data_IF_019265905675
#
_entry.id   IF_019265905675
#
_cell.length_a   1.000
_cell.length_b   1.000
_cell.length_c   1.000
_cell.angle_alpha   90.00
_cell.angle_beta   90.00
_cell.angle_gamma   90.00
#
_symmetry.space_group_name_H-M   'P 1'
#
loop_
_entity.id
_entity.type
_entity.pdbx_description
1 polymer ?
#
# COMPACT_ATOMS: atom_id res chain seq x y z
N UNK A 1 17.07 1.35 -19.85
CA UNK A 1 17.78 2.28 -21.00
C UNK A 1 17.17 3.36 -21.29
N UNK A 2 17.06 4.66 -21.46
CA UNK A 2 16.38 5.80 -21.96
C UNK A 2 15.89 5.25 -23.82
N UNK A 3 15.13 6.38 -23.84
CA UNK A 3 14.43 6.27 -25.28
C UNK A 3 15.82 6.51 -26.20
N UNK A 4 17.01 6.69 -26.40
CA UNK A 4 17.67 6.33 -27.06
C UNK A 4 18.70 5.22 -27.56
N UNK A 5 18.46 4.42 -26.53
CA UNK A 5 18.91 2.93 -26.42
C UNK A 5 20.06 3.41 -25.02
N UNK A 6 20.53 4.45 -24.68
CA UNK A 6 21.69 4.41 -23.78
C UNK A 6 20.96 3.93 -22.53
N UNK A 7 22.11 3.22 -21.80
CA UNK A 7 21.96 2.75 -20.43
C UNK A 7 21.12 3.79 -19.59
N UNK A 8 20.58 3.80 -18.19
CA UNK A 8 20.35 4.71 -17.79
C UNK A 8 21.82 4.77 -16.46
N UNK A 9 22.34 5.57 -15.75
CA UNK A 9 23.31 5.36 -14.78
C UNK A 9 22.76 4.75 -13.11
N UNK A 10 21.78 3.69 -13.85
CA UNK A 10 21.92 2.83 -11.90
C UNK A 10 22.14 1.90 -12.04
N UNK A 11 23.69 2.52 -10.63
CA UNK A 11 24.28 1.65 -9.99
C UNK A 11 23.46 0.20 -9.66
N UNK A 12 24.53 -1.31 -9.72
CA UNK A 12 23.64 -2.44 -9.24
C UNK A 12 23.09 -2.61 -8.37
N UNK A 13 22.03 -2.72 -8.02
CA UNK A 13 21.01 -2.64 -7.43
C UNK A 13 21.73 -3.12 -5.51
N UNK A 14 22.16 -2.26 -5.11
CA UNK A 14 21.96 -2.32 -3.46
C UNK A 14 20.78 -2.63 -3.34
N UNK A 15 20.16 -3.87 -2.56
CA UNK A 15 19.21 -4.24 -1.90
C UNK A 15 18.25 -2.82 -1.41
N UNK A 16 17.42 -2.55 -1.99
CA UNK A 16 16.38 -0.87 -1.44
C UNK A 16 17.14 0.30 -2.16
N UNK A 17 18.01 0.44 -3.18
CA UNK A 17 18.37 2.21 -3.42
C UNK A 17 17.38 2.77 -3.85
N UNK A 18 16.92 3.47 -3.28
CA UNK A 18 15.90 4.45 -3.34
C UNK A 18 16.04 5.48 -4.92
N UNK A 19 17.54 5.75 -4.50
CA UNK A 19 18.04 5.99 -6.07
C UNK A 19 17.91 5.79 -7.81
N UNK A 20 17.95 4.24 -7.75
CA UNK A 20 17.45 3.60 -9.25
C UNK A 20 15.98 3.94 -8.89
N UNK A 21 14.99 3.73 -8.13
CA UNK A 21 13.31 4.36 -8.59
C UNK A 21 13.18 5.64 -8.61
N UNK A 22 13.92 6.41 -8.08
CA UNK A 22 13.64 7.87 -8.39
C UNK A 22 14.64 8.51 -9.90
N UNK A 23 15.41 7.95 -10.06
CA UNK A 23 16.04 7.64 -11.35
C UNK A 23 14.46 7.73 -12.52
N UNK A 24 14.31 6.46 -12.77
CA UNK A 24 13.18 6.22 -13.10
C UNK A 24 11.91 6.86 -12.96
N UNK A 25 11.52 7.09 -11.79
CA UNK A 25 10.15 7.84 -11.97
C UNK A 25 10.28 9.41 -12.33
N UNK A 26 11.27 10.05 -12.12
CA UNK A 26 11.73 11.47 -12.76
C UNK A 26 11.80 10.89 -14.42
N UNK A 27 12.44 10.20 -14.84
CA UNK A 27 12.30 9.76 -16.24
C UNK A 27 10.87 9.72 -17.07
N UNK A 28 10.43 8.86 -16.25
CA UNK A 28 8.67 8.72 -16.32
C UNK A 28 7.72 9.89 -16.28
N UNK A 29 8.00 10.53 -15.36
CA UNK A 29 7.53 11.94 -15.20
C UNK A 29 7.91 12.61 -16.28
N UNK A 30 9.06 12.95 -16.64
CA UNK A 30 9.11 13.94 -17.70
C UNK A 30 9.07 13.05 -19.04
N UNK A 31 7.92 12.39 -19.17
CA UNK A 31 7.63 11.54 -20.26
C UNK A 31 8.39 10.97 -21.19
N UNK A 32 9.38 10.47 -20.39
CA UNK A 32 10.58 9.83 -21.91
C UNK A 32 9.88 8.48 -21.25
N UNK A 33 10.42 7.22 -22.27
CA UNK A 33 10.28 5.69 -22.22
C UNK A 33 11.46 4.76 -21.65
N UNK A 34 11.26 4.40 -20.55
CA UNK A 34 12.65 3.57 -20.19
C UNK A 34 12.18 2.06 -20.53
N UNK A 35 13.18 1.38 -20.51
CA UNK A 35 13.32 0.15 -21.16
C UNK A 35 14.10 -0.88 -19.87
N UNK A 36 13.68 -2.09 -19.86
CA UNK A 36 14.40 -2.95 -18.64
C UNK A 36 14.86 -3.99 -20.33
N UNK A 37 16.41 -5.06 -19.66
CA UNK A 37 16.69 -5.83 -21.13
C UNK A 37 17.47 -6.57 -20.17
N UNK A 38 17.76 -7.96 -20.30
CA UNK A 38 18.41 -8.65 -19.86
C UNK A 38 19.31 -9.72 -20.49
N UNK A 39 19.92 -8.87 -21.69
CA UNK A 39 20.66 -9.31 -22.94
C UNK A 39 22.11 -9.72 -22.06
N UNK A 40 22.48 -8.94 -21.27
CA UNK A 40 23.83 -9.63 -20.29
C UNK A 40 23.71 -10.59 -19.62
N UNK A 41 22.40 -11.39 -19.24
CA UNK A 41 22.87 -12.70 -18.33
C UNK A 41 22.85 -13.49 -18.95
N UNK A 42 24.43 -14.00 -18.63
CA UNK A 42 24.91 -15.31 -19.41
C UNK A 42 23.84 -16.27 -19.64
N UNK A 43 23.85 -17.11 -20.89
CA UNK A 43 23.26 -17.73 -21.37
C UNK A 43 23.00 -19.21 -20.67
N UNK A 44 23.73 -19.56 -19.34
CA UNK A 44 23.65 -21.03 -18.34
C UNK A 44 23.00 -20.34 -17.38
N UNK A 45 22.45 -19.15 -17.39
CA UNK A 45 21.43 -18.95 -16.30
C UNK A 45 19.94 -18.67 -16.78
N UNK A 46 20.13 -18.32 -18.32
CA UNK A 46 18.57 -18.14 -18.40
C UNK A 46 17.57 -19.16 -17.99
N UNK A 47 17.95 -19.80 -18.38
CA UNK A 47 16.57 -21.29 -17.78
C UNK A 47 16.21 -21.01 -16.69
N UNK A 48 17.55 -21.16 -15.05
CA UNK A 48 16.99 -21.02 -14.36
C UNK A 48 16.76 -19.61 -14.12
N UNK A 49 16.50 -18.75 -14.43
CA UNK A 49 15.78 -17.66 -13.63
C UNK A 49 14.84 -17.20 -14.31
N UNK A 50 14.09 -18.42 -15.34
CA UNK A 50 12.73 -18.71 -15.85
C UNK A 50 11.92 -19.64 -14.87
N UNK A 51 12.68 -20.58 -14.29
CA UNK A 51 12.03 -21.32 -13.43
C UNK A 51 11.79 -20.68 -12.08
N UNK A 52 12.97 -20.05 -11.44
CA UNK A 52 12.72 -19.17 -10.04
C UNK A 52 11.95 -18.29 -10.24
N UNK A 53 11.70 -17.32 -11.29
CA UNK A 53 10.53 -16.21 -11.13
C UNK A 53 9.69 -16.53 -12.32
N UNK A 54 8.78 -17.31 -12.61
CA UNK A 54 7.78 -17.49 -13.41
C UNK A 54 6.66 -16.75 -13.23
N UNK A 55 6.40 -15.88 -12.12
CA UNK A 55 6.00 -14.81 -11.96
C UNK A 55 6.07 -13.56 -12.88
N UNK A 56 7.73 -13.95 -12.83
CA UNK A 56 7.91 -12.23 -13.81
C UNK A 56 7.70 -12.87 -15.24
N UNK A 57 8.58 -14.12 -15.97
CA UNK A 57 8.50 -14.26 -16.83
C UNK A 57 7.41 -14.61 -18.07
N UNK A 58 6.04 -15.44 -16.97
CA UNK A 58 5.29 -16.14 -17.57
C UNK A 58 4.85 -14.84 -18.24
N UNK A 59 4.30 -13.32 -18.05
CA UNK A 59 3.35 -12.63 -18.59
C UNK A 59 3.97 -11.84 -20.11
N UNK A 60 5.45 -11.98 -19.53
CA UNK A 60 6.27 -11.27 -20.81
C UNK A 60 6.19 -12.34 -21.94
N UNK A 61 6.47 -13.77 -21.89
CA UNK A 61 6.27 -14.77 -22.84
C UNK A 61 4.53 -14.79 -23.42
N UNK A 62 3.69 -14.81 -22.24
CA UNK A 62 2.33 -14.36 -23.17
C UNK A 62 2.04 -13.08 -24.35
N UNK A 63 2.96 -11.97 -23.78
CA UNK A 63 2.82 -10.62 -24.56
C UNK A 63 3.53 -11.10 -25.71
N UNK A 64 4.54 -11.99 -25.98
CA UNK A 64 5.51 -12.10 -26.62
C UNK A 64 7.26 -11.62 -27.04
N UNK A 65 7.04 -11.19 -25.63
CA UNK A 65 8.27 -10.28 -25.59
C UNK A 65 9.46 -11.15 -25.10
N UNK A 66 10.61 -11.52 -25.57
CA UNK A 66 11.71 -12.22 -24.73
C UNK A 66 12.71 -10.85 -24.93
N UNK A 67 12.45 -10.89 -23.19
CA UNK A 67 13.38 -9.79 -22.39
C UNK A 67 14.88 -9.97 -22.31
N UNK A 68 15.17 -11.24 -22.93
CA UNK A 68 16.88 -11.72 -22.96
C UNK A 68 17.61 -11.44 -24.37
N UNK A 69 16.70 -10.91 -25.36
CA UNK A 69 17.11 -10.26 -26.95
C UNK A 69 16.36 -9.09 -27.12
N UNK A 70 15.13 -8.46 -26.51
CA UNK A 70 14.59 -7.43 -26.87
C UNK A 70 14.36 -6.59 -25.53
N UNK A 71 14.26 -5.11 -26.01
CA UNK A 71 13.93 -4.45 -24.50
C UNK A 71 12.20 -4.66 -24.70
N UNK A 72 11.99 -4.56 -22.54
CA UNK A 72 10.85 -4.65 -22.40
C UNK A 72 10.53 -2.78 -21.90
N UNK A 73 9.43 -2.69 -22.11
CA UNK A 73 9.07 -1.28 -21.76
C UNK A 73 8.48 -1.08 -20.43
N UNK A 74 8.91 -0.09 -19.95
CA UNK A 74 8.62 -0.11 -18.15
C UNK A 74 7.74 0.76 -18.04
N UNK A 75 6.97 0.91 -17.04
CA UNK A 75 6.27 1.92 -16.53
C UNK A 75 6.04 1.41 -14.77
N UNK A 76 6.14 3.05 -14.03
CA UNK A 76 5.70 2.59 -12.19
C UNK A 76 4.82 2.77 -12.59
N UNK A 77 3.73 1.43 -11.25
CA UNK A 77 2.76 1.56 -10.82
C UNK A 77 2.69 1.64 -9.42
N UNK A 78 2.25 2.90 -9.30
CA UNK A 78 1.58 3.24 -7.55
C UNK A 78 1.18 1.75 -7.18
N UNK A 79 1.40 0.82 -6.05
CA UNK A 79 0.59 -0.23 -5.47
C UNK A 79 -0.14 0.71 -4.70
N UNK A 80 -1.34 0.70 -4.50
CA UNK A 80 -2.45 1.64 -3.72
C UNK A 80 -2.83 0.44 -2.29
N UNK A 81 -1.44 -0.04 -1.93
CA UNK A 81 -1.62 -1.10 -0.66
C UNK A 81 -0.83 -0.42 0.66
N UNK A 82 -1.35 -0.99 1.41
CA UNK A 82 -0.63 -0.56 3.00
C UNK A 82 1.03 -1.35 2.87
N UNK A 83 1.18 -2.00 1.99
CA UNK A 83 2.37 -2.89 1.84
C UNK A 83 3.57 -2.11 2.54
N UNK A 84 4.53 -2.62 3.19
CA UNK A 84 5.30 -2.14 3.48
C UNK A 84 5.46 -1.26 5.23
N UNK A 85 4.91 -0.02 5.07
CA UNK A 85 4.95 0.86 6.14
C UNK A 85 3.72 1.40 6.73
N UNK A 86 2.35 0.79 6.36
CA UNK A 86 1.17 0.67 6.64
C UNK A 86 0.71 -0.29 6.79
N UNK A 87 -0.84 -0.14 7.32
CA UNK A 87 -1.61 -1.72 7.90
C UNK A 87 -2.00 -1.41 9.73
N UNK A 88 -2.88 -2.34 9.89
CA UNK A 88 -3.11 -2.44 11.68
C UNK A 88 -2.60 -2.45 12.24
N UNK A 89 -2.86 -1.40 13.24
CA UNK A 89 -1.57 -1.85 14.26
C UNK A 89 -1.73 -3.01 15.19
N UNK A 90 -0.43 -3.72 15.28
CA UNK A 90 0.10 -4.68 16.25
C UNK A 90 0.33 -4.36 17.52
N UNK A 91 -0.38 -5.28 18.43
CA UNK A 91 0.30 -4.84 20.34
C UNK A 91 1.24 -6.23 20.54
N UNK A 92 0.75 -7.34 19.77
CA UNK A 92 1.46 -8.17 20.62
C UNK A 92 1.91 -9.60 19.40
N UNK A 93 3.02 -10.09 19.94
CA UNK A 93 3.81 -10.95 19.24
C UNK A 93 2.99 -12.55 18.65
N UNK A 94 1.68 -12.62 19.09
CA UNK A 94 0.39 -12.94 18.16
C UNK A 94 0.05 -12.14 17.05
N UNK A 95 0.28 -10.79 16.74
CA UNK A 95 -0.39 -10.30 15.57
C UNK A 95 -1.76 -9.42 16.00
N UNK A 96 -2.16 -9.57 17.72
CA UNK A 96 -3.16 -8.86 18.16
C UNK A 96 -3.28 -7.80 17.74
N UNK A 97 -4.22 -6.82 17.38
CA UNK A 97 -4.68 -5.50 17.77
C UNK A 97 -4.89 -5.00 19.19
N UNK A 98 -5.16 -3.75 19.12
CA UNK A 98 -6.31 -3.03 20.15
C UNK A 98 -7.42 -3.43 20.02
N UNK A 99 -8.05 -4.05 19.22
CA UNK A 99 -9.73 -4.56 19.30
C UNK A 99 -9.69 -5.89 19.53
N UNK A 100 -10.12 -6.62 20.89
CA UNK A 100 -10.12 -7.82 21.41
C UNK A 100 -10.55 -8.79 20.39
N UNK A 101 -9.88 -10.06 20.00
CA UNK A 101 -10.16 -10.71 19.58
C UNK A 101 -9.85 -10.91 17.88
N UNK A 102 -9.39 -9.36 17.52
CA UNK A 102 -9.33 -8.99 15.94
C UNK A 102 -7.78 -9.17 16.20
N UNK A 103 -7.14 -10.43 15.42
CA UNK A 103 -5.77 -9.90 14.92
C UNK A 103 -5.51 -10.01 13.36
N UNK A 104 -4.89 -9.04 12.95
CA UNK A 104 -3.54 -8.90 11.83
C UNK A 104 -2.72 -9.83 10.99
N UNK A 105 -2.78 -10.18 9.93
CA UNK A 105 -1.36 -10.89 9.22
C UNK A 105 -1.27 -10.23 8.00
N UNK A 106 -0.42 -10.73 7.19
CA UNK A 106 -0.06 -10.20 5.53
C UNK A 106 0.20 -8.75 5.69
N UNK A 107 -0.39 -8.62 3.90
CA UNK A 107 -0.18 -6.90 4.02
C UNK A 107 -1.28 -6.14 4.96
N UNK A 108 -2.41 -6.12 5.41
CA UNK A 108 -3.01 -5.70 6.07
C UNK A 108 -2.44 -5.38 7.75
N UNK A 109 -1.64 -5.99 7.90
CA UNK A 109 -0.91 -5.74 9.45
C UNK A 109 0.86 -4.91 9.31
N UNK A 110 1.02 -4.08 9.86
CA UNK A 110 1.83 -3.13 9.93
C UNK A 110 2.95 -4.08 10.45
N UNK A 111 4.01 -3.54 9.75
CA UNK A 111 5.24 -4.85 9.25
C UNK A 111 6.46 -3.74 9.55
N UNK A 112 6.65 -2.27 10.06
CA UNK A 112 7.64 -1.53 10.04
C UNK A 112 8.39 -2.24 11.49
N UNK A 113 8.40 -3.16 12.24
CA UNK A 113 8.85 -3.84 13.11
C UNK A 113 10.28 -4.14 12.40
N UNK A 114 10.09 -5.10 10.96
CA UNK A 114 11.10 -5.97 10.18
C UNK A 114 11.82 -5.10 9.41
N UNK A 115 11.00 -4.50 8.31
CA UNK A 115 10.93 -3.44 7.41
C UNK A 115 11.22 -2.13 7.68
N UNK A 116 11.13 -1.59 8.82
CA UNK A 116 11.34 0.09 9.03
C UNK A 116 10.11 0.78 7.55
N UNK A 117 10.93 1.87 7.71
CA UNK A 117 10.00 2.36 6.80
C UNK A 117 10.15 2.40 5.04
N UNK A 118 10.55 1.38 4.90
CA UNK A 118 10.79 0.93 3.73
C UNK A 118 10.17 -0.16 3.34
N UNK A 119 9.92 -0.09 1.99
CA UNK A 119 8.76 -1.31 1.48
C UNK A 119 9.57 -2.84 1.52
N UNK A 120 9.32 -3.39 1.79
CA UNK A 120 9.83 -5.18 1.67
C UNK A 120 9.61 -5.58 0.27
N UNK A 121 10.70 -6.42 0.02
CA UNK A 121 11.12 -6.80 -1.48
C UNK A 121 10.00 -8.07 -1.13
N UNK A 122 9.54 -8.70 -2.38
CA UNK A 122 8.61 -10.15 -2.48
C UNK A 122 8.77 -11.15 -1.85
N UNK A 123 10.28 -11.66 -1.40
CA UNK A 123 10.56 -12.66 -0.31
C UNK A 123 10.34 -12.32 0.81
N UNK A 124 10.53 -10.94 1.37
CA UNK A 124 10.20 -10.23 3.04
C UNK A 124 8.32 -10.27 2.86
N UNK A 125 7.88 -10.18 1.84
CA UNK A 125 6.52 -10.22 1.68
C UNK A 125 6.15 -11.53 2.13
N UNK A 126 5.89 -12.81 1.58
CA UNK A 126 5.88 -14.05 1.74
C UNK A 126 6.12 -14.53 2.68
N UNK A 127 7.39 -14.50 3.27
CA UNK A 127 7.70 -14.61 4.67
C UNK A 127 6.89 -14.05 5.92
N UNK A 128 6.63 -12.64 5.63
CA UNK A 128 5.73 -12.24 6.77
C UNK A 128 4.50 -12.35 6.66
N UNK A 129 4.04 -12.87 5.35
CA UNK A 129 2.59 -13.23 5.19
C UNK A 129 1.95 -14.80 6.07
N UNK A 130 2.88 -15.85 5.47
CA UNK A 130 3.13 -16.93 6.34
C UNK A 130 3.55 -16.62 7.69
N UNK A 131 4.61 -16.08 8.59
CA UNK A 131 4.83 -15.85 9.39
C UNK A 131 3.97 -15.54 10.69
N UNK A 132 3.57 -13.91 9.78
CA UNK A 132 2.22 -13.54 10.79
C UNK A 132 1.30 -14.29 10.64
N UNK A 133 0.41 -14.75 9.81
CA UNK A 133 -0.29 -15.51 9.73
C UNK A 133 -0.50 -16.99 10.35
N UNK A 134 0.52 -17.40 11.11
CA UNK A 134 0.75 -18.50 11.36
C UNK A 134 0.10 -18.17 13.14
N UNK A 135 0.82 -17.22 13.40
CA UNK A 135 1.12 -16.39 14.63
C UNK A 135 -0.57 -15.86 14.80
N UNK A 136 -0.92 -14.90 14.37
CA UNK A 136 -2.33 -14.49 14.32
C UNK A 136 -3.44 -15.62 14.52
N UNK A 137 -3.23 -16.75 13.31
CA UNK A 137 -3.89 -17.79 13.34
C UNK A 137 -3.80 -18.48 15.57
N UNK A 138 -2.98 -18.84 15.46
CA UNK A 138 -2.78 -19.58 17.34
C UNK A 138 -2.99 -18.49 18.13
N UNK A 139 -3.26 -16.81 17.90
CA UNK A 139 -3.36 -16.29 18.86
C UNK A 139 -5.17 -16.13 18.93
N UNK A 140 -5.70 -15.72 17.47
CA UNK A 140 -7.07 -16.12 17.41
C UNK A 140 -7.55 -17.21 17.90
N UNK A 141 -6.97 -18.76 17.71
CA UNK A 141 -7.34 -19.48 18.42
C UNK A 141 -7.39 -19.88 20.22
N UNK A 142 -6.55 -19.15 20.39
CA UNK A 142 -6.60 -18.80 22.05
C UNK A 142 -7.64 -18.18 22.75
N UNK A 143 -7.14 -16.86 21.89
CA UNK A 143 -8.72 -16.04 22.55
C UNK A 143 -10.43 -16.71 22.32
N UNK A 144 -10.11 -17.39 21.37
CA UNK A 144 -12.03 -18.26 20.64
C UNK A 144 -11.50 -19.15 22.44
N UNK A 145 -11.05 -19.58 22.54
CA UNK A 145 -10.97 -21.10 23.72
C UNK A 145 -10.80 -19.82 24.80
N UNK A 146 -10.69 -19.30 25.11
CA UNK A 146 -10.67 -18.35 26.38
C UNK A 146 -12.35 -17.86 26.89
N UNK A 147 -12.97 -17.41 25.45
CA UNK A 147 -13.79 -16.57 25.42
C UNK A 147 -15.42 -17.92 25.82
N UNK A 148 -14.70 -19.33 25.65
CA UNK A 148 -16.03 -20.51 25.43
C UNK A 148 -16.93 -20.42 24.51
N UNK A 149 -17.80 -21.14 24.33
CA UNK A 149 -19.02 -21.25 23.29
C UNK A 149 -19.95 -19.22 23.15
N UNK A 150 -19.68 -19.29 22.49
CA UNK A 150 -20.52 -17.83 21.98
C UNK A 150 -22.21 -18.11 22.68
N UNK A 151 -22.70 -17.25 22.98
CA UNK A 151 -24.40 -17.29 22.69
C UNK A 151 -25.14 -17.42 21.81
N UNK A 152 -26.53 -17.91 21.40
CA UNK A 152 -27.01 -18.09 20.36
C UNK A 152 -27.10 -16.68 19.79
N UNK A 153 -26.61 -16.06 18.07
CA UNK A 153 -26.54 -15.16 17.68
C UNK A 153 -27.51 -14.82 18.32
N UNK A 154 -27.83 -13.52 18.31
CA UNK A 154 -29.33 -12.23 18.50
C UNK A 154 -29.05 -11.91 17.00
N UNK A 155 -30.02 -11.04 16.67
CA UNK A 155 -29.77 -10.13 15.33
C UNK A 155 -28.08 -9.60 15.51
N UNK A 156 -27.66 -9.56 14.39
CA UNK A 156 -26.42 -8.42 14.05
C UNK A 156 -26.52 -6.94 14.40
N UNK A 157 -26.33 -6.56 14.94
CA UNK A 157 -26.65 -5.20 14.59
C UNK A 157 -25.43 -4.50 14.05
N UNK A 158 -26.06 -3.60 13.29
CA UNK A 158 -24.46 -2.72 12.62
C UNK A 158 -23.67 -1.97 13.72
N UNK A 159 -22.60 -2.23 14.23
CA UNK A 159 -21.69 -1.95 15.09
C UNK A 159 -21.97 0.09 14.78
N UNK A 160 -22.54 0.73 15.23
CA UNK A 160 -22.41 2.11 14.79
C UNK A 160 -21.65 2.88 13.88
N UNK A 161 -21.99 4.13 13.48
CA UNK A 161 -21.37 4.66 12.79
C UNK A 161 -19.99 4.15 11.73
N UNK A 162 -19.38 3.09 12.65
CA UNK A 162 -18.31 2.35 11.90
C UNK A 162 -18.63 1.76 10.57
N UNK A 163 -19.40 1.99 9.74
CA UNK A 163 -19.77 1.51 8.50
C UNK A 163 -19.15 2.77 7.22
N UNK A 164 -17.89 2.07 6.77
CA UNK A 164 -17.95 1.98 4.82
C UNK A 164 -19.32 1.49 4.07
N UNK A 165 -20.23 2.27 4.93
CA UNK A 165 -22.23 1.38 4.14
C UNK A 165 -22.46 3.02 3.32
N UNK A 166 -22.38 3.16 2.34
CA UNK A 166 -23.25 4.46 1.82
C UNK A 166 -24.64 3.72 1.78
N UNK A 167 -24.98 5.27 2.45
CA UNK A 167 -26.43 5.42 3.09
C UNK A 167 -26.85 6.45 2.01
N UNK A 168 -27.19 6.29 0.84
CA UNK A 168 -27.71 7.02 -0.29
C UNK A 168 -28.74 6.93 -0.86
N UNK A 169 -29.19 7.35 -1.91
CA UNK A 169 -30.06 6.70 -3.23
C UNK A 169 -28.72 5.84 -4.04
N UNK A 170 -29.23 4.83 -4.57
CA UNK A 170 -28.94 3.90 -5.37
C UNK A 170 -27.79 4.52 -6.48
N UNK A 171 -26.91 4.10 -7.34
CA UNK A 171 -26.05 4.51 -7.65
C UNK A 171 -25.68 3.83 -9.02
N UNK A 172 -25.78 3.90 -10.35
CA UNK A 172 -25.47 3.37 -11.38
C UNK A 172 -24.02 2.55 -11.26
N UNK A 173 -23.66 1.65 -12.26
CA UNK A 173 -22.40 0.96 -12.35
C UNK A 173 -21.36 2.26 -12.81
N UNK A 174 -21.59 3.11 -14.13
CA UNK A 174 -21.18 3.86 -14.39
C UNK A 174 -20.22 4.91 -13.59
N UNK A 175 -21.27 5.15 -12.77
CA UNK A 175 -21.19 6.55 -11.86
C UNK A 175 -20.37 6.10 -10.40
N UNK A 176 -20.37 4.51 -10.29
CA UNK A 176 -19.36 4.16 -9.33
C UNK A 176 -17.67 3.84 -9.71
N UNK A 177 -17.88 3.57 -11.03
CA UNK A 177 -16.35 3.71 -11.88
C UNK A 177 -15.92 5.22 -12.49
N UNK A 178 -16.83 6.00 -12.37
CA UNK A 178 -16.48 7.10 -12.64
C UNK A 178 -15.62 8.27 -11.38
N UNK A 179 -16.48 7.50 -10.38
CA UNK A 179 -15.90 7.86 -8.77
C UNK A 179 -14.71 7.14 -8.47
N UNK A 180 -14.40 5.84 -8.57
CA UNK A 180 -13.34 5.36 -8.56
C UNK A 180 -11.79 5.79 -9.73
N UNK A 181 -12.36 6.12 -10.93
CA UNK A 181 -11.43 6.86 -11.54
C UNK A 181 -10.91 8.20 -10.80
N UNK A 182 -11.98 8.72 -10.35
CA UNK A 182 -11.38 10.67 -9.84
C UNK A 182 -10.52 10.41 -8.58
N UNK A 183 -11.00 8.76 -7.79
CA UNK A 183 -9.48 9.15 -6.65
C UNK A 183 -8.51 8.23 -7.26
N UNK A 184 -8.58 7.33 -8.22
CA UNK A 184 -7.41 6.83 -8.54
C UNK A 184 -6.85 8.28 -9.28
N UNK A 185 -6.84 9.18 -10.10
CA UNK A 185 -6.74 9.94 -10.30
C UNK A 185 -5.88 11.10 -9.50
N UNK A 186 -6.09 11.42 -8.12
CA UNK A 186 -5.64 11.65 -7.16
C UNK A 186 -4.38 10.92 -7.15
N UNK A 187 -4.61 9.52 -6.45
CA UNK A 187 -3.40 8.83 -5.74
C UNK A 187 -2.50 7.95 -6.71
N UNK A 188 -2.69 7.89 -7.95
CA UNK A 188 -1.60 6.94 -8.78
C UNK A 188 -0.83 7.95 -9.23
N UNK A 189 -0.71 8.87 -10.18
CA UNK A 189 -0.19 9.84 -10.84
C UNK A 189 1.14 10.41 -10.05
N UNK A 190 2.60 9.58 -10.51
CA UNK A 190 3.72 10.34 -9.66
C UNK A 190 3.61 11.69 -9.08
N UNK A 191 3.21 12.69 -9.54
CA UNK A 191 3.03 14.35 -9.58
C UNK A 191 2.46 14.53 -8.38
N UNK A 192 1.42 13.54 -7.81
CA UNK A 192 0.79 13.31 -6.72
C UNK A 192 1.28 12.95 -5.10
N UNK A 193 1.79 11.23 -5.61
CA UNK A 193 1.89 10.32 -4.69
C UNK A 193 3.08 10.15 -5.11
N UNK A 194 4.37 10.23 -5.47
CA UNK A 194 6.15 10.16 -5.52
C UNK A 194 6.59 11.50 -5.23
N UNK A 195 6.69 12.35 -6.12
CA UNK A 195 6.81 13.53 -6.16
C UNK A 195 6.02 14.56 -5.34
N UNK A 196 5.98 14.26 -3.47
CA UNK A 196 5.58 14.64 -2.73
C UNK A 196 5.70 16.07 -2.54
N UNK A 197 4.58 17.19 -2.09
CA UNK A 197 5.01 18.66 -2.15
C UNK A 197 4.04 18.78 -0.42
N UNK A 198 3.99 20.13 0.18
CA UNK A 198 3.03 20.13 1.19
C UNK A 198 1.78 20.98 0.33
N UNK A 199 1.78 22.01 -0.71
CA UNK A 199 0.82 22.09 -1.20
C UNK A 199 0.38 21.23 -2.18
N UNK A 200 0.84 19.79 -2.55
CA UNK A 200 -0.28 19.33 -3.78
C UNK A 200 -0.60 18.10 -2.65
N UNK A 201 0.15 17.68 -1.43
CA UNK A 201 -1.25 17.15 -0.71
C UNK A 201 -1.77 17.59 0.18
N UNK A 202 -2.02 19.27 0.42
CA UNK A 202 -3.44 19.50 0.62
C UNK A 202 -3.90 19.61 -0.05
N UNK A 203 -3.60 20.27 -1.43
CA UNK A 203 -4.50 20.24 -2.75
C UNK A 203 -5.37 18.97 -2.95
N UNK A 204 -4.74 17.89 -3.29
CA UNK A 204 -4.92 16.46 -3.12
C UNK A 204 -6.01 15.84 -1.89
N UNK A 205 -5.66 16.25 -1.03
CA UNK A 205 -6.61 15.76 0.56
C UNK A 205 -7.93 16.60 0.29
N UNK A 206 -7.91 17.93 0.03
CA UNK A 206 -9.20 19.16 -0.33
C UNK A 206 -10.78 18.47 -1.83
N UNK A 207 -9.65 17.71 -2.45
CA UNK A 207 -10.14 16.79 -3.57
C UNK A 207 -10.80 15.88 -2.71
N UNK A 208 -9.80 14.67 -2.51
CA UNK A 208 -10.24 13.63 -1.50
C UNK A 208 -11.20 13.72 -0.41
N UNK A 209 -11.48 14.24 0.32
CA UNK A 209 -12.34 14.92 1.18
C UNK A 209 -14.05 15.48 0.70
N UNK A 210 -13.93 16.07 -0.37
CA UNK A 210 -15.22 16.08 -0.84
C UNK A 210 -15.68 14.74 -1.76
N UNK A 211 -14.71 14.28 -2.37
CA UNK A 211 -15.01 12.80 -2.78
C UNK A 211 -15.69 11.88 -1.87
N UNK A 212 -15.26 12.69 -0.53
CA UNK A 212 -15.74 11.18 0.50
C UNK A 212 -17.29 11.79 1.09
N UNK A 213 -17.61 12.87 0.90
CA UNK A 213 -19.02 13.56 0.93
C UNK A 213 -19.42 13.10 0.01
N UNK A 214 -19.23 13.01 -1.21
CA UNK A 214 -20.11 12.47 -2.28
C UNK A 214 -20.17 11.15 -1.84
N UNK A 215 -19.15 10.21 -1.72
CA UNK A 215 -19.33 8.70 -1.38
C UNK A 215 -20.10 8.68 -0.21
N UNK A 216 -20.22 9.40 1.09
CA UNK A 216 -21.36 9.18 2.23
C UNK A 216 -22.62 9.24 1.38
N UNK A 217 -22.74 10.61 1.13
CA UNK A 217 -24.13 10.58 0.39
C UNK A 217 -24.61 9.82 -0.69
N UNK A 218 -23.99 9.53 -1.67
CA UNK A 218 -24.11 9.19 -3.24
C UNK A 218 -24.17 7.56 -3.21
N UNK A 219 -23.33 6.88 -2.81
CA UNK A 219 -22.57 5.85 -2.80
C UNK A 219 -23.68 4.11 -2.30
N UNK A 220 -25.19 4.64 -2.54
CA UNK A 220 -26.33 3.62 -1.68
C UNK A 220 -25.60 2.58 -3.11
N UNK A 221 -26.01 1.22 -2.89
CA UNK A 221 -26.33 0.47 -4.14
C UNK A 221 -27.88 0.00 -4.13
N UNK A 222 -28.45 0.11 -5.51
CA UNK A 222 -29.44 -0.44 -5.84
C UNK A 222 -29.99 -1.84 -5.13
N UNK A 223 -30.98 -2.25 -4.53
CA UNK A 223 -31.04 -3.57 -3.16
C UNK A 223 -30.86 -4.91 -4.57
N UNK A 224 -31.12 -4.32 -5.81
CA UNK A 224 -31.18 -5.41 -6.66
C UNK A 224 -30.10 -6.59 -7.22
N UNK A 225 -28.72 -5.10 -7.42
CA UNK A 225 -27.59 -5.50 -7.77
C UNK A 225 -26.34 -5.96 -7.13
N UNK A 226 -26.28 -6.60 -6.54
CA UNK A 226 -25.14 -7.31 -5.42
C UNK A 226 -23.96 -6.66 -5.80
N UNK A 227 -23.96 -6.84 -7.20
CA UNK A 227 -22.38 -6.58 -7.29
C UNK A 227 -21.92 -4.83 -8.00
N UNK A 228 -23.03 -4.28 -7.93
CA UNK A 228 -22.86 -3.01 -7.71
C UNK A 228 -22.52 -2.25 -6.49
N UNK A 229 -23.73 -3.07 -5.45
CA UNK A 229 -23.10 -3.08 -3.78
C UNK A 229 -21.73 -3.09 -3.69
N UNK A 230 -21.27 -4.27 -4.07
CA UNK A 230 -19.86 -4.43 -3.93
C UNK A 230 -19.07 -3.51 -3.97
N UNK A 231 -19.25 -2.91 -5.43
CA UNK A 231 -18.40 -2.01 -5.85
C UNK A 231 -18.69 -0.95 -5.88
N UNK A 232 -19.26 -0.14 -5.27
CA UNK A 232 -19.89 1.32 -4.82
C UNK A 232 -19.07 0.56 -2.90
N UNK A 233 -19.16 -0.13 -2.22
CA UNK A 233 -18.30 -0.62 -1.30
C UNK A 233 -16.64 -0.15 -0.90
N UNK A 234 -16.38 -1.16 -2.54
CA UNK A 234 -15.18 -1.09 -2.88
C UNK A 234 -14.20 0.17 -3.08
N UNK A 235 -15.16 1.09 -3.73
CA UNK A 235 -15.14 2.68 -4.02
C UNK A 235 -14.96 3.03 -2.60
N UNK A 236 -15.77 3.58 -2.08
CA UNK A 236 -16.02 4.02 -0.41
C UNK A 236 -14.91 3.47 0.68
N UNK A 237 -13.83 2.59 0.24
CA UNK A 237 -13.66 1.58 1.59
C UNK A 237 -11.94 2.40 0.68
N UNK A 238 -11.99 2.61 -0.68
CA UNK A 238 -10.80 3.41 -1.70
C UNK A 238 -10.74 4.76 -1.57
N UNK A 239 -11.75 5.32 -0.94
CA UNK A 239 -11.61 6.97 -0.57
C UNK A 239 -11.00 6.72 0.61
N UNK A 240 -11.56 6.55 1.52
CA UNK A 240 -11.41 6.42 2.94
C UNK A 240 -9.84 6.41 3.16
N UNK A 241 -9.23 5.17 2.36
CA UNK A 241 -8.34 4.71 2.21
C UNK A 241 -7.05 5.75 1.66
N UNK A 242 -7.30 6.79 0.38
CA UNK A 242 -6.42 7.48 0.39
C UNK A 242 -6.10 8.99 1.01
N UNK A 243 -7.48 9.36 1.36
CA UNK A 243 -8.11 10.43 2.65
C UNK A 243 -6.94 9.93 3.90
N UNK A 244 -6.91 8.85 4.76
CA UNK A 244 -5.87 8.39 5.18
C UNK A 244 -4.69 8.30 4.86
N UNK A 245 -4.33 8.06 3.96
CA UNK A 245 -3.43 8.42 3.33
C UNK A 245 -2.52 9.71 3.43
N UNK A 246 -3.30 10.69 2.73
CA UNK A 246 -3.38 12.08 2.11
C UNK A 246 -3.25 12.83 3.65
N UNK A 247 -3.66 12.52 4.62
CA UNK A 247 -4.12 13.21 5.80
C UNK A 247 -3.02 12.92 7.06
N UNK A 248 -2.46 11.72 6.57
CA UNK A 248 -1.01 11.40 7.61
C UNK A 248 -0.08 11.59 6.75
N UNK A 249 0.30 12.43 5.72
CA UNK A 249 1.72 12.30 4.64
C UNK A 249 2.17 13.89 5.56
N UNK A 250 1.24 14.72 5.31
CA UNK A 250 1.55 16.40 5.80
C UNK A 250 2.59 16.08 6.99
N UNK A 251 1.78 15.44 8.10
CA UNK A 251 2.48 15.57 9.33
C UNK A 251 4.01 14.38 9.09
N UNK A 252 4.30 13.85 8.27
CA UNK A 252 5.35 13.27 8.31
C UNK A 252 6.67 14.69 7.28
N UNK A 253 7.00 15.30 7.66
CA UNK A 253 7.59 16.79 7.44
C UNK A 253 8.66 16.51 7.15
N UNK A 254 8.93 15.31 6.42
CA UNK A 254 10.46 14.48 6.27
C UNK A 254 10.42 13.94 4.77
N UNK A 255 11.61 13.18 4.39
CA UNK A 255 11.69 12.23 3.46
C UNK A 255 12.14 10.96 4.24
N UNK A 256 11.70 9.82 4.58
CA UNK A 256 11.60 8.56 4.98
C UNK A 256 11.26 7.51 4.48
N UNK A 257 12.13 6.53 3.93
CA UNK A 257 11.61 5.53 3.45
C UNK A 257 10.92 5.40 1.86
N UNK A 258 9.68 5.12 2.04
CA UNK A 258 9.10 5.50 0.91
C UNK A 258 8.39 6.59 0.95
N UNK A 259 8.17 7.16 1.86
CA UNK A 259 7.52 8.35 2.08
C UNK A 259 8.89 9.88 1.48
N UNK A 260 8.20 10.17 0.66
CA UNK A 260 9.07 11.13 -0.08
C UNK A 260 8.52 12.52 -0.54
N UNK A 261 9.06 13.51 0.12
CA UNK A 261 9.03 15.46 -0.10
C UNK A 261 9.93 15.52 -1.03
N UNK A 262 9.48 16.47 -1.84
CA UNK A 262 10.43 17.10 -2.75
C UNK A 262 10.93 18.39 -1.79
N UNK A 263 10.04 18.82 -1.33
CA UNK A 263 9.93 20.43 -0.08
C UNK A 263 10.84 19.94 1.14
N UNK A 264 10.90 18.70 1.02
CA UNK A 264 11.59 18.27 2.63
C UNK A 264 12.19 16.79 2.35
N UNK A 265 13.33 16.85 1.59
CA UNK A 265 14.31 15.93 1.37
C UNK A 265 14.92 15.40 2.40
N UNK A 266 15.13 15.71 3.63
CA UNK A 266 15.92 15.44 4.71
C UNK A 266 14.94 14.18 5.68
N UNK A 267 15.60 13.15 6.46
CA UNK A 267 15.36 12.93 7.66
C UNK A 267 15.29 13.96 8.43
N UNK A 268 14.65 13.93 9.38
CA UNK A 268 13.65 14.27 10.87
C UNK A 268 14.06 13.37 11.72
N UNK A 269 14.99 13.34 12.55
CA UNK A 269 15.03 12.30 13.66
C UNK A 269 13.88 12.22 14.63
N UNK A 270 13.38 13.52 15.19
CA UNK A 270 12.09 14.17 15.59
C UNK A 270 10.83 13.78 15.56
N UNK A 271 10.64 12.90 13.76
CA UNK A 271 9.67 12.49 13.65
C UNK A 271 9.89 10.97 13.10
N UNK A 272 11.16 10.58 13.86
CA UNK A 272 11.41 8.84 13.64
C UNK A 272 10.22 8.06 14.51
N UNK A 273 8.76 7.96 14.54
CA UNK A 273 8.03 7.34 14.98
C UNK A 273 6.71 6.92 13.99
N UNK A 274 6.17 6.15 14.33
CA UNK A 274 4.91 6.06 13.65
C UNK A 274 3.66 6.99 14.09
N UNK A 275 2.65 7.06 12.86
CA UNK A 275 1.80 7.65 13.02
C UNK A 275 -0.05 6.98 13.08
N UNK A 276 -0.50 7.08 13.88
CA UNK A 276 -1.45 6.38 14.08
C UNK A 276 -2.76 7.26 13.37
N UNK A 277 -3.54 6.73 12.34
CA UNK A 277 -4.44 7.25 11.48
C UNK A 277 -5.71 6.69 11.96
N UNK A 278 -6.96 7.48 12.20
CA UNK A 278 -8.17 6.77 12.48
C UNK A 278 -9.34 7.54 12.35
N UNK A 279 -10.79 7.50 12.42
CA UNK A 279 -11.67 7.85 11.62
C UNK A 279 -11.66 8.16 10.12
N UNK A 280 -13.24 8.12 10.01
CA UNK A 280 -13.60 8.00 8.69
C UNK A 280 -14.22 9.81 8.16
N UNK A 281 -15.54 10.50 8.84
CA UNK A 281 -15.55 11.57 8.45
C UNK A 281 -14.32 12.46 9.14
N UNK A 282 -14.17 12.40 10.00
CA UNK A 282 -13.09 13.33 11.02
C UNK A 282 -11.64 11.82 10.90
N UNK A 283 -10.69 12.68 10.09
CA UNK A 283 -9.69 11.93 10.15
C UNK A 283 -9.20 12.19 11.27
N UNK A 284 -8.65 11.61 12.09
CA UNK A 284 -7.52 11.81 12.89
C UNK A 284 -5.84 11.38 12.79
N UNK A 285 -5.08 12.37 12.66
CA UNK A 285 -3.33 11.75 12.78
C UNK A 285 -2.80 12.06 13.60
N UNK A 286 -1.99 10.95 15.10
CA UNK A 286 -1.36 10.84 16.15
C UNK A 286 -0.31 10.38 16.37
N UNK A 287 1.04 10.84 16.54
CA UNK A 287 2.26 9.98 16.64
C UNK A 287 1.29 8.88 17.58
N UNK A 288 2.15 7.71 17.81
CA UNK A 288 2.34 6.08 18.30
C UNK A 288 3.06 6.40 19.69
N UNK A 289 2.36 6.34 20.71
CA UNK A 289 3.00 6.45 21.93
C UNK A 289 4.23 5.80 22.34
N UNK A 290 4.29 4.74 21.65
CA UNK A 290 5.41 3.48 21.72
C UNK A 290 6.48 3.75 20.54
N UNK A 291 7.16 3.84 21.50
CA UNK A 291 8.96 4.11 20.98
C UNK A 291 9.09 2.55 20.34
N UNK A 292 9.31 2.90 18.98
CA UNK A 292 9.75 1.24 18.27
C UNK A 292 10.74 0.87 19.07
N UNK A 293 10.53 -0.60 19.55
CA UNK A 293 11.40 -1.09 20.09
C UNK A 293 12.64 -1.24 19.80
N UNK A 294 13.87 -1.00 19.79
CA UNK A 294 15.31 -1.26 19.21
C UNK A 294 15.36 -2.94 18.68
N UNK A 295 15.94 -3.05 17.30
CA UNK A 295 16.17 -4.23 17.67
C UNK A 295 17.24 -4.62 18.46
N UNK A 296 16.99 -5.28 19.43
CA UNK A 296 18.38 -6.09 20.19
C UNK A 296 19.60 -6.05 18.81
N UNK A 297 20.82 -5.77 19.05
CA UNK A 297 21.65 -5.33 18.31
C UNK A 297 21.81 -7.13 18.29
N UNK A 298 21.60 -7.49 17.37
CA UNK A 298 22.39 -8.92 17.25
C UNK A 298 23.86 -8.87 17.12
N UNK A 299 24.39 -9.46 17.83
CA UNK A 299 26.07 -9.54 18.17
C UNK A 299 25.69 -10.62 17.18
N UNK A 300 26.54 -10.31 15.84
CA UNK A 300 26.83 -11.17 14.93
C UNK A 300 28.44 -11.96 15.68
N UNK A 301 28.17 -13.08 15.98
CA UNK A 301 29.08 -14.04 16.02
C UNK A 301 30.33 -13.75 15.25
#
# INVERSE_FOLDING_TARGET
MNGLGRPLPIRPLVRYSSGGRDLLARHLAAGRRVFARLDRAPAALRGTMCRSQPNYFLPLDKAGIDVFTQPCPLRLVLEGTVRGTGGLRITGEDCATTVAGLHAAGDVATRELVTGAASGGGSLNGAWAISSGTWAGRGAARFARSRGPLPPRGELRPAGRAGMRPAGPGVSRPEVDAFVAAVRDRVLPLRHNYFRTARGLTESLRLLDALWEQARDRLGALPEDGRTALRAREAAALAAHARWMYRSAPAGAESRGVHRREDRPATDPGLAHRLLVSGLDRVAVRPDPVAPRRPAEAGVP
#
